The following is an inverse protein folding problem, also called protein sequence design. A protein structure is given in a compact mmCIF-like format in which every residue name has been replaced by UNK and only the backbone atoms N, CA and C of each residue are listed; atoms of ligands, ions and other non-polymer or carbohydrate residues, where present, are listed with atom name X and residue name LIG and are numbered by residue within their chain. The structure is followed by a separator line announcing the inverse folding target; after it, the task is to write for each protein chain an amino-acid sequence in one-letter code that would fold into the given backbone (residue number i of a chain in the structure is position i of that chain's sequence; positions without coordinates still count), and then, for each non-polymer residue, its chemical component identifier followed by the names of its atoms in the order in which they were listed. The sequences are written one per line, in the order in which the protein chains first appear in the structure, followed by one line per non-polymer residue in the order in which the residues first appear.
data_IF_969940412932
#
_entry.id   IF_969940412932
#
_cell.length_a   1.000
_cell.length_b   1.000
_cell.length_c   1.000
_cell.angle_alpha   90.00
_cell.angle_beta   90.00
_cell.angle_gamma   90.00
#
_symmetry.space_group_name_H-M   'P 1'
#
loop_
_entity.id
_entity.type
_entity.pdbx_description
1 polymer ?
#
# COMPACT_ATOMS: atom_id res chain seq x y z
N UNK A 1 25.44 -17.43 -24.06
CA UNK A 1 24.77 -19.03 -24.22
C UNK A 1 23.77 -19.23 -25.00
N UNK A 2 22.48 -18.07 -24.21
CA UNK A 2 21.29 -18.15 -25.16
C UNK A 2 21.29 -17.78 -26.90
N UNK A 3 21.83 -17.13 -26.94
CA UNK A 3 22.13 -16.15 -28.46
C UNK A 3 22.33 -17.33 -29.36
N UNK A 4 23.44 -18.27 -28.95
CA UNK A 4 24.14 -19.57 -29.82
C UNK A 4 22.79 -20.23 -30.03
N UNK A 5 21.93 -20.96 -29.12
CA UNK A 5 21.01 -21.13 -29.01
C UNK A 5 19.85 -20.16 -30.29
N UNK A 6 19.43 -19.31 -29.76
CA UNK A 6 18.58 -18.85 -30.96
C UNK A 6 18.98 -18.95 -32.57
N UNK A 7 20.13 -18.29 -32.43
CA UNK A 7 21.13 -18.76 -33.94
C UNK A 7 20.58 -20.22 -34.65
N UNK A 8 20.77 -21.21 -33.94
CA UNK A 8 20.64 -22.50 -34.24
C UNK A 8 19.06 -23.06 -34.31
N UNK A 9 18.23 -22.55 -33.58
CA UNK A 9 16.89 -22.44 -33.95
C UNK A 9 16.00 -22.18 -34.84
N UNK A 10 17.28 -20.64 -35.29
CA UNK A 10 16.41 -19.79 -36.06
C UNK A 10 16.70 -20.47 -37.62
N UNK A 11 18.16 -21.23 -37.81
CA UNK A 11 18.86 -21.89 -38.83
C UNK A 11 17.88 -23.08 -39.25
N UNK A 12 17.29 -23.59 -38.41
CA UNK A 12 16.34 -24.35 -38.31
C UNK A 12 15.08 -24.58 -38.58
N UNK A 13 14.60 -23.02 -38.72
CA UNK A 13 12.88 -22.65 -38.81
C UNK A 13 12.85 -21.79 -39.47
N UNK A 14 13.90 -21.01 -40.62
CA UNK A 14 13.73 -19.95 -41.36
C UNK A 14 13.03 -20.57 -42.52
N UNK A 15 12.51 -21.45 -43.10
CA UNK A 15 11.78 -21.70 -44.25
C UNK A 15 10.53 -21.78 -44.13
N UNK A 16 10.31 -21.44 -42.56
CA UNK A 16 8.49 -22.05 -42.52
C UNK A 16 8.48 -20.95 -40.96
N UNK A 17 7.19 -19.82 -41.85
CA UNK A 17 6.84 -18.89 -41.08
C UNK A 17 6.01 -18.80 -39.75
N UNK A 18 5.54 -19.96 -39.34
CA UNK A 18 4.85 -20.25 -38.24
C UNK A 18 5.96 -21.03 -37.28
N UNK A 19 6.90 -21.27 -37.36
CA UNK A 19 8.23 -21.57 -36.46
C UNK A 19 9.10 -20.76 -36.24
N UNK A 20 9.40 -19.44 -37.05
CA UNK A 20 9.97 -18.32 -37.21
C UNK A 20 9.06 -17.44 -35.80
N UNK A 21 7.64 -17.53 -36.27
CA UNK A 21 6.56 -16.59 -35.15
C UNK A 21 6.92 -17.84 -33.50
N UNK A 22 6.85 -19.24 -33.13
CA UNK A 22 7.36 -19.38 -32.50
C UNK A 22 8.58 -19.43 -31.89
N UNK A 23 9.41 -19.60 -32.41
CA UNK A 23 10.74 -19.06 -31.93
C UNK A 23 11.09 -17.35 -31.44
N UNK A 24 10.23 -16.53 -31.76
CA UNK A 24 9.90 -14.82 -31.76
C UNK A 24 9.29 -14.89 -30.40
N UNK A 25 7.76 -15.62 -30.21
CA UNK A 25 7.34 -15.55 -28.68
C UNK A 25 8.20 -16.57 -27.91
N UNK A 26 8.99 -17.35 -28.01
CA UNK A 26 9.86 -18.26 -27.25
C UNK A 26 10.89 -17.06 -26.61
N UNK A 27 11.55 -16.10 -27.46
CA UNK A 27 12.39 -15.24 -27.08
C UNK A 27 12.41 -14.15 -26.48
N UNK A 28 10.81 -13.13 -26.02
CA UNK A 28 10.00 -12.68 -25.95
C UNK A 28 9.41 -13.20 -24.06
N UNK A 29 8.70 -14.66 -24.31
CA UNK A 29 8.50 -15.55 -22.76
C UNK A 29 9.80 -15.45 -21.62
N UNK A 30 11.03 -15.48 -22.53
CA UNK A 30 12.19 -15.88 -21.96
C UNK A 30 12.86 -14.38 -21.18
N UNK A 31 12.18 -12.98 -21.55
CA UNK A 31 12.50 -11.87 -21.19
C UNK A 31 13.50 -10.97 -21.93
N UNK A 32 13.92 -11.74 -22.90
CA UNK A 32 14.68 -10.70 -24.06
C UNK A 32 14.28 -9.73 -24.45
N UNK A 33 15.25 -8.59 -25.04
CA UNK A 33 14.85 -7.61 -25.67
C UNK A 33 13.75 -7.16 -26.74
N UNK A 34 13.03 -6.47 -27.25
CA UNK A 34 12.31 -6.16 -28.49
C UNK A 34 13.17 -6.03 -29.65
N UNK A 35 14.01 -5.91 -29.02
CA UNK A 35 14.87 -5.20 -30.88
C UNK A 35 15.69 -6.57 -30.89
N UNK A 36 16.05 -8.20 -30.22
CA UNK A 36 16.50 -9.12 -30.75
C UNK A 36 15.06 -9.84 -31.76
N UNK A 37 14.75 -9.53 -31.27
CA UNK A 37 13.03 -10.10 -31.53
C UNK A 37 12.67 -9.28 -33.36
N UNK A 38 12.95 -7.90 -33.65
CA UNK A 38 12.88 -6.88 -34.99
C UNK A 38 14.07 -7.62 -35.56
N UNK A 39 15.20 -7.45 -35.33
CA UNK A 39 16.61 -7.90 -35.71
C UNK A 39 16.23 -9.67 -36.49
N UNK A 40 15.34 -10.57 -35.52
CA UNK A 40 15.11 -11.93 -36.09
C UNK A 40 14.50 -11.83 -37.28
N UNK A 41 13.69 -10.99 -36.95
CA UNK A 41 12.01 -10.49 -38.11
C UNK A 41 12.43 -9.76 -39.26
N UNK A 42 13.28 -8.88 -39.10
CA UNK A 42 14.43 -8.35 -40.23
C UNK A 42 14.97 -9.11 -40.97
N UNK A 43 15.37 -10.52 -40.62
CA UNK A 43 16.40 -11.42 -40.87
C UNK A 43 15.64 -12.37 -41.86
N UNK A 44 14.35 -12.36 -40.67
CA UNK A 44 13.29 -13.54 -41.72
C UNK A 44 13.09 -13.27 -42.77
N UNK A 45 12.38 -11.84 -43.16
CA UNK A 45 11.49 -11.10 -43.75
C UNK A 45 12.75 -10.99 -45.46
N UNK A 46 13.80 -11.17 -44.95
CA UNK A 46 14.92 -10.85 -46.07
C UNK A 46 14.57 -12.21 -46.74
N UNK A 47 14.49 -13.34 -46.04
CA UNK A 47 14.42 -14.77 -47.08
C UNK A 47 13.00 -15.21 -47.19
N UNK A 48 12.08 -15.09 -46.39
CA UNK A 48 10.10 -14.92 -46.78
C UNK A 48 9.73 -14.14 -45.94
N UNK A 49 8.90 -13.90 -47.08
CA UNK A 49 7.60 -12.73 -46.62
C UNK A 49 6.89 -13.13 -44.88
N UNK A 50 6.91 -12.75 -43.82
CA UNK A 50 6.54 -13.47 -42.76
C UNK A 50 5.25 -13.37 -42.61
N UNK A 51 4.62 -11.98 -43.13
CA UNK A 51 3.75 -11.33 -43.09
C UNK A 51 2.88 -11.60 -41.70
N UNK A 52 3.79 -11.01 -40.92
CA UNK A 52 3.36 -10.52 -39.04
C UNK A 52 4.74 -10.13 -38.78
N UNK A 53 4.49 -8.46 -37.61
CA UNK A 53 5.12 -7.60 -37.43
C UNK A 53 5.30 -7.70 -35.86
N UNK A 54 6.60 -6.97 -35.14
CA UNK A 54 6.98 -7.31 -34.14
C UNK A 54 5.47 -6.96 -32.91
N UNK A 55 4.45 -5.95 -33.38
CA UNK A 55 3.31 -6.00 -32.58
C UNK A 55 2.63 -7.15 -32.27
N UNK A 56 3.03 -7.96 -33.42
CA UNK A 56 1.56 -9.18 -34.02
C UNK A 56 2.00 -10.32 -32.74
N UNK A 57 3.82 -10.30 -32.64
CA UNK A 57 4.58 -11.53 -32.39
C UNK A 57 4.46 -11.31 -30.68
N UNK A 58 4.18 -9.53 -30.16
CA UNK A 58 3.98 -9.38 -28.41
C UNK A 58 2.48 -10.00 -28.21
N UNK A 59 1.50 -9.27 -29.05
CA UNK A 59 -0.10 -10.04 -29.07
C UNK A 59 -0.29 -11.51 -28.61
N UNK A 60 0.60 -12.08 -29.48
CA UNK A 60 0.68 -13.50 -29.56
C UNK A 60 1.59 -14.31 -28.42
N UNK A 61 2.56 -13.02 -27.98
CA UNK A 61 3.25 -13.78 -26.55
C UNK A 61 2.43 -13.58 -25.18
N UNK A 62 1.78 -12.54 -25.38
CA UNK A 62 1.04 -12.33 -24.03
C UNK A 62 -0.32 -13.53 -24.14
N UNK A 63 -0.97 -13.47 -25.19
CA UNK A 63 -2.23 -14.69 -25.56
C UNK A 63 -1.21 -16.10 -24.96
N UNK A 64 -0.25 -16.33 -25.89
CA UNK A 64 0.21 -18.29 -25.30
C UNK A 64 0.54 -18.19 -23.55
N UNK A 65 0.99 -16.84 -23.10
CA UNK A 65 0.63 -16.65 -21.32
C UNK A 65 0.11 -16.51 -20.97
N UNK A 66 -1.14 -15.63 -21.17
CA UNK A 66 -2.43 -16.20 -20.39
C UNK A 66 -3.36 -17.14 -20.85
N UNK A 67 -3.24 -17.70 -22.18
CA UNK A 67 -4.01 -18.88 -22.14
C UNK A 67 -3.77 -20.25 -21.00
N UNK A 68 -2.23 -19.86 -20.76
CA UNK A 68 -1.72 -21.22 -19.89
C UNK A 68 -2.15 -21.72 -18.41
N UNK A 69 -3.30 -19.71 -18.14
CA UNK A 69 -4.14 -20.13 -16.93
C UNK A 69 -5.35 -20.83 -17.39
N UNK A 70 -5.90 -20.28 -17.92
CA UNK A 70 -7.09 -20.85 -19.00
C UNK A 70 -7.05 -22.89 -18.72
N UNK A 71 -6.31 -23.09 -19.75
CA UNK A 71 -5.10 -24.31 -19.94
C UNK A 71 -4.54 -24.65 -19.32
N UNK A 72 -4.37 -25.11 -18.35
CA UNK A 72 -2.90 -25.56 -18.10
C UNK A 72 -2.11 -26.92 -18.56
N UNK A 73 -2.59 -27.81 -19.30
CA UNK A 73 -2.28 -28.94 -20.35
C UNK A 73 -1.97 -28.32 -21.69
N UNK A 74 -2.50 -27.40 -22.14
CA UNK A 74 -1.99 -26.86 -23.39
C UNK A 74 -0.97 -25.88 -23.22
N UNK A 75 0.40 -26.20 -22.43
CA UNK A 75 1.32 -25.65 -22.63
C UNK A 75 2.55 -25.47 -23.39
N UNK A 76 3.04 -24.43 -24.16
CA UNK A 76 3.85 -24.73 -25.10
C UNK A 76 4.97 -25.37 -24.61
N UNK A 77 5.68 -26.06 -25.94
CA UNK A 77 6.81 -26.56 -25.54
C UNK A 77 8.20 -26.09 -24.82
N UNK A 78 8.33 -24.99 -25.29
CA UNK A 78 9.54 -23.99 -24.94
C UNK A 78 9.27 -23.60 -23.78
N UNK A 79 8.50 -23.57 -23.08
CA UNK A 79 7.69 -23.26 -21.68
C UNK A 79 8.42 -24.34 -20.61
N UNK A 80 9.84 -24.49 -20.44
CA UNK A 80 9.85 -25.63 -18.99
C UNK A 80 8.67 -25.71 -18.22
N UNK A 81 8.98 -27.04 -17.53
CA UNK A 81 7.98 -27.33 -16.38
C UNK A 81 8.59 -26.61 -14.72
N UNK A 82 9.49 -26.06 -15.01
CA UNK A 82 9.86 -25.55 -13.75
C UNK A 82 9.76 -24.10 -13.78
N UNK A 83 9.34 -23.41 -14.98
CA UNK A 83 8.81 -22.27 -14.79
C UNK A 83 7.44 -22.00 -14.96
N UNK A 84 7.10 -21.02 -13.66
CA UNK A 84 5.70 -20.20 -13.73
C UNK A 84 5.25 -19.50 -14.72
N UNK A 85 3.91 -19.68 -15.22
CA UNK A 85 3.32 -18.95 -16.28
C UNK A 85 2.98 -17.40 -15.52
N UNK A 86 3.15 -17.17 -14.23
CA UNK A 86 3.48 -15.92 -13.88
C UNK A 86 5.26 -15.17 -13.58
N UNK A 87 6.07 -16.16 -13.43
CA UNK A 87 7.47 -15.68 -13.63
C UNK A 87 7.93 -15.42 -15.33
N UNK A 88 7.09 -15.65 -16.16
CA UNK A 88 7.16 -15.71 -17.79
C UNK A 88 6.13 -14.88 -18.12
N UNK A 89 4.98 -13.92 -17.61
CA UNK A 89 4.38 -13.07 -17.56
C UNK A 89 5.06 -11.73 -16.80
N UNK A 90 5.77 -11.96 -15.83
CA UNK A 90 6.22 -10.90 -15.20
C UNK A 90 7.64 -10.69 -16.19
N UNK A 91 8.04 -11.35 -16.70
CA UNK A 91 9.50 -10.83 -17.58
C UNK A 91 8.76 -10.32 -18.19
N UNK A 92 8.35 -11.40 -19.31
CA UNK A 92 7.37 -10.17 -20.23
C UNK A 92 7.46 -8.79 -20.12
N UNK A 93 6.11 -8.62 -19.46
CA UNK A 93 5.95 -7.10 -18.83
C UNK A 93 6.87 -6.73 -18.35
N UNK A 94 7.92 -6.70 -17.59
CA UNK A 94 9.05 -5.84 -17.22
C UNK A 94 9.99 -5.82 -18.45
N UNK A 95 9.95 -6.37 -19.71
CA UNK A 95 10.85 -6.20 -20.95
C UNK A 95 9.65 -5.23 -21.68
N UNK A 96 8.13 -5.29 -21.84
CA UNK A 96 7.58 -4.54 -22.45
C UNK A 96 7.60 -2.80 -21.80
N UNK A 97 7.76 -2.83 -20.70
CA UNK A 97 8.20 -1.63 -19.53
C UNK A 97 9.00 -1.02 -19.63
N UNK A 98 10.30 -1.79 -20.10
CA UNK A 98 11.67 -1.01 -20.31
C UNK A 98 11.54 -0.67 -21.64
N UNK A 99 11.01 -1.37 -22.47
CA UNK A 99 10.21 -0.16 -24.00
C UNK A 99 9.52 0.40 -24.37
N UNK A 100 8.14 0.91 -23.44
CA UNK A 100 7.86 1.47 -23.27
C UNK A 100 8.25 3.09 -22.75
N UNK A 101 9.13 2.72 -21.48
CA UNK A 101 9.51 3.69 -21.15
C UNK A 101 11.22 4.38 -21.90
N UNK A 102 11.35 3.80 -22.50
CA UNK A 102 12.59 4.21 -23.64
C UNK A 102 12.09 5.44 -24.23
N UNK A 103 13.27 6.56 -23.88
CA UNK A 103 13.17 7.82 -24.44
C UNK A 103 12.99 8.00 -26.30
N UNK A 104 13.23 7.09 -26.80
CA UNK A 104 13.04 6.82 -28.30
C UNK A 104 12.03 6.78 -29.16
N UNK A 105 11.23 7.83 -29.03
CA UNK A 105 10.39 8.28 -29.71
C UNK A 105 10.16 7.73 -31.03
N UNK A 106 11.18 7.17 -31.98
CA UNK A 106 11.45 6.63 -33.10
C UNK A 106 11.57 4.97 -32.63
N UNK A 107 11.08 4.31 -31.70
CA UNK A 107 11.52 2.92 -31.73
C UNK A 107 10.70 2.68 -31.16
N UNK A 108 8.88 2.89 -30.75
CA UNK A 108 7.92 2.70 -30.00
C UNK A 108 7.24 1.62 -31.44
N UNK A 109 7.47 0.24 -31.26
CA UNK A 109 6.94 -0.89 -31.82
C UNK A 109 5.52 -0.96 -31.05
N UNK A 110 5.32 -0.88 -30.17
CA UNK A 110 3.69 -1.77 -29.54
C UNK A 110 3.41 -0.02 -28.43
N UNK A 111 1.88 -0.27 -28.64
CA UNK A 111 1.02 1.02 -27.83
C UNK A 111 0.36 0.17 -26.41
N UNK A 112 0.42 0.69 -26.04
CA UNK A 112 -0.30 0.55 -24.40
C UNK A 112 -1.42 -0.30 -24.85
N UNK A 113 -2.05 -0.03 -25.39
CA UNK A 113 -4.19 0.09 -25.95
C UNK A 113 -3.57 -1.51 -26.59
N UNK A 114 -2.41 -1.98 -27.39
CA UNK A 114 -2.13 -3.35 -28.08
C UNK A 114 -2.18 -4.61 -26.54
N UNK A 115 -1.15 -3.96 -25.40
CA UNK A 115 -1.01 -5.25 -24.70
C UNK A 115 -2.57 -4.82 -24.03
N UNK A 116 -3.19 -3.74 -23.66
CA UNK A 116 -4.70 -3.45 -23.01
C UNK A 116 -5.68 -4.48 -23.59
N UNK A 117 -5.91 -4.52 -24.52
CA UNK A 117 -6.81 -5.52 -25.56
C UNK A 117 -6.29 -6.43 -25.31
N UNK A 118 -5.49 -7.55 -25.27
CA UNK A 118 -5.10 -9.11 -24.74
C UNK A 118 -5.39 -8.80 -23.70
N UNK A 119 -5.60 -8.46 -22.53
CA UNK A 119 -5.65 -7.94 -20.93
C UNK A 119 -7.24 -8.04 -21.07
N UNK A 120 -7.93 -7.33 -22.08
CA UNK A 120 -9.25 -7.19 -21.79
C UNK A 120 -10.29 -8.71 -22.32
N UNK A 121 -9.38 -9.24 -23.02
CA UNK A 121 -9.66 -10.46 -23.84
C UNK A 121 -9.73 -11.49 -22.64
N UNK A 122 -8.58 -11.80 -21.92
CA UNK A 122 -8.24 -12.26 -20.83
C UNK A 122 -9.03 -12.55 -20.08
N UNK A 123 -9.55 -11.20 -19.41
CA UNK A 123 -10.43 -10.65 -18.29
C UNK A 123 -12.26 -11.22 -18.63
N UNK A 124 -12.15 -11.02 -19.99
CA UNK A 124 -13.52 -11.38 -20.04
C UNK A 124 -13.43 -13.20 -20.94
N UNK A 125 -12.64 -14.00 -20.10
CA UNK A 125 -12.28 -15.62 -20.22
C UNK A 125 -13.57 -16.06 -18.79
N UNK A 126 -14.19 -16.59 -19.02
CA UNK A 126 -14.92 -16.87 -17.64
C UNK A 126 -14.59 -18.26 -17.28
N UNK A 127 -13.34 -19.10 -17.92
CA UNK A 127 -12.93 -20.39 -17.66
C UNK A 127 -11.84 -20.14 -16.53
N UNK A 128 -10.97 -18.50 -16.53
CA UNK A 128 -9.98 -18.43 -15.56
C UNK A 128 -10.52 -17.72 -14.62
N UNK A 129 -10.32 -18.12 -12.86
CA UNK A 129 -10.51 -17.86 -11.67
C UNK A 129 -9.89 -16.69 -11.40
N UNK A 130 -11.32 -15.70 -11.09
CA UNK A 130 -10.87 -14.58 -10.36
C UNK A 130 -9.78 -13.96 -9.50
N UNK A 131 -9.14 -14.97 -8.59
CA UNK A 131 -8.01 -14.92 -7.88
C UNK A 131 -6.53 -14.75 -9.14
N UNK A 132 -6.81 -15.61 -10.24
CA UNK A 132 -5.62 -15.37 -11.38
C UNK A 132 -5.89 -13.84 -11.88
N UNK A 133 -7.28 -13.67 -12.25
CA UNK A 133 -7.29 -12.02 -12.96
C UNK A 133 -6.93 -11.21 -12.46
N UNK A 134 -6.92 -11.04 -10.65
CA UNK A 134 -6.58 -10.20 -9.84
C UNK A 134 -4.70 -10.47 -9.98
N UNK A 135 -4.32 -11.47 -9.67
CA UNK A 135 -3.28 -11.43 -9.92
C UNK A 135 -2.05 -11.01 -10.93
N UNK A 136 -2.87 -11.05 -12.19
CA UNK A 136 -2.49 -10.54 -13.07
C UNK A 136 -2.68 -9.28 -13.81
N UNK A 137 -3.79 -8.61 -13.24
CA UNK A 137 -4.24 -7.32 -13.56
C UNK A 137 -3.42 -6.33 -12.26
N UNK A 138 -2.81 -6.67 -10.50
CA UNK A 138 -1.71 -6.07 -10.20
C UNK A 138 -0.61 -6.19 -10.97
N UNK A 139 -0.13 -7.32 -11.68
CA UNK A 139 1.01 -6.75 -12.26
C UNK A 139 0.93 -5.91 -13.76
N UNK A 140 -0.38 -5.31 -13.83
CA UNK A 140 0.07 -4.73 -14.74
C UNK A 140 -0.27 -3.28 -14.71
N UNK A 141 -0.96 -3.35 -13.08
CA UNK A 141 -1.27 -1.91 -12.96
C UNK A 141 0.11 -1.08 -12.23
N UNK A 142 1.25 -2.07 -12.28
CA UNK A 142 2.66 -1.71 -12.25
C UNK A 142 3.42 -1.53 -12.88
N UNK A 143 3.47 -1.91 -14.34
CA UNK A 143 3.61 -1.57 -15.65
C UNK A 143 3.72 -1.06 -16.59
N UNK A 144 1.86 -0.49 -17.02
CA UNK A 144 1.11 -0.08 -17.32
C UNK A 144 0.15 1.11 -16.93
N UNK A 145 0.28 1.84 -17.89
CA UNK A 145 -0.88 3.19 -17.58
C UNK A 145 -1.88 2.75 -18.50
N UNK A 146 -2.85 2.72 -16.82
CA UNK A 146 -4.44 2.08 -17.17
C UNK A 146 -4.95 3.07 -17.46
N UNK A 147 -6.03 2.57 -18.98
CA UNK A 147 -6.98 3.93 -19.11
C UNK A 147 -8.14 3.65 -18.20
N UNK A 148 -9.13 4.68 -18.22
CA UNK A 148 -10.15 4.74 -17.69
C UNK A 148 -11.23 3.93 -17.24
N UNK A 149 -11.47 3.24 -18.76
CA UNK A 149 -12.14 1.61 -18.72
C UNK A 149 -11.50 0.92 -18.09
N UNK A 150 -9.73 0.47 -18.06
CA UNK A 150 -9.07 -0.48 -17.36
C UNK A 150 -9.28 -1.01 -15.88
N UNK A 151 -9.04 0.56 -15.40
CA UNK A 151 -9.18 0.97 -13.87
C UNK A 151 -10.72 0.51 -13.60
N UNK A 152 -11.78 0.94 -14.33
CA UNK A 152 -13.15 0.12 -13.89
C UNK A 152 -13.13 -1.21 -13.83
N UNK A 153 -12.69 -2.05 -14.72
CA UNK A 153 -12.30 -3.47 -15.01
C UNK A 153 -11.58 -4.28 -13.41
N UNK A 154 -10.30 -3.38 -13.70
CA UNK A 154 -9.33 -3.71 -12.45
C UNK A 154 -10.14 -3.65 -11.23
N UNK A 155 -10.96 -2.62 -10.80
CA UNK A 155 -11.59 -2.25 -10.00
C UNK A 155 -12.43 -3.69 -9.22
N UNK A 156 -12.80 -3.81 -10.50
CA UNK A 156 -14.37 -5.24 -10.67
C UNK A 156 -14.02 -6.29 -10.01
N UNK A 157 -12.64 -6.68 -10.99
CA UNK A 157 -11.94 -8.22 -10.64
C UNK A 157 -11.17 -7.93 -9.33
N UNK A 158 -10.71 -7.08 -8.76
CA UNK A 158 -10.67 -6.62 -7.23
C UNK A 158 -11.59 -7.19 -5.94
N UNK A 159 -12.50 -6.20 -6.31
CA UNK A 159 -14.08 -6.36 -5.36
C UNK A 159 -14.24 -7.91 -5.92
N UNK A 160 -14.88 -8.29 -7.07
CA UNK A 160 -15.09 -9.63 -7.15
C UNK A 160 -14.46 -10.70 -6.51
N UNK A 161 -12.58 -11.05 -6.37
CA UNK A 161 -12.21 -11.87 -5.67
C UNK A 161 -12.65 -11.53 -4.45
N UNK A 162 -12.64 -10.35 -4.05
CA UNK A 162 -12.84 -10.58 -2.12
C UNK A 162 -14.13 -10.93 -1.80
N UNK A 163 -15.31 -10.24 -2.70
CA UNK A 163 -16.66 -10.75 -2.39
C UNK A 163 -16.85 -11.55 -2.86
N UNK A 164 -16.27 -12.54 -3.87
CA UNK A 164 -16.88 -14.47 -4.03
C UNK A 164 -16.03 -15.29 -2.82
N UNK A 165 -15.02 -14.56 -1.85
CA UNK A 165 -14.75 -15.23 -0.59
C UNK A 165 -15.29 -15.46 0.11
N UNK A 166 -16.19 -14.24 0.75
CA UNK A 166 -16.78 -14.41 1.91
C UNK A 166 -18.32 -13.98 1.73
N UNK A 167 -18.90 -13.61 0.64
CA UNK A 167 -20.37 -13.46 0.32
C UNK A 167 -20.73 -14.01 -1.32
N UNK A 168 -22.10 -14.70 -1.19
CA UNK A 168 -22.28 -15.36 -2.45
C UNK A 168 -23.54 -13.96 -3.25
N UNK A 169 -22.86 -13.11 -3.36
CA UNK A 169 -23.08 -11.73 -4.20
C UNK A 169 -22.44 -12.26 -5.70
N UNK A 170 -23.37 -11.93 -6.89
CA UNK A 170 -23.42 -11.86 -8.09
C UNK A 170 -23.24 -10.62 -8.30
N UNK A 171 -22.37 -10.17 -9.22
CA UNK A 171 -21.10 -9.05 -9.11
C UNK A 171 -21.61 -8.70 -10.92
N UNK A 172 -22.18 -7.33 -11.07
CA UNK A 172 -21.74 -6.93 -12.31
C UNK A 172 -20.78 -5.55 -12.75
N UNK A 173 -20.49 -5.10 -13.86
CA UNK A 173 -19.86 -4.29 -14.00
C UNK A 173 -20.06 -2.71 -13.99
N UNK A 174 -21.16 -2.69 -14.56
CA UNK A 174 -22.31 -1.47 -13.96
C UNK A 174 -22.54 -1.10 -12.34
N UNK A 175 -22.12 -1.99 -11.37
CA UNK A 175 -21.64 -1.87 -10.13
C UNK A 175 -21.06 -1.13 -9.72
N UNK A 176 -19.69 -0.92 -10.55
CA UNK A 176 -18.58 -0.13 -10.98
C UNK A 176 -18.35 1.34 -11.90
N UNK A 177 -19.24 1.12 -12.33
CA UNK A 177 -19.22 2.21 -12.92
C UNK A 177 -19.59 4.12 -12.31
N UNK A 178 -20.49 3.81 -11.28
CA UNK A 178 -20.27 5.32 -10.60
C UNK A 178 -20.37 4.93 -9.14
N UNK A 179 -20.41 6.06 -8.65
CA UNK A 179 -20.05 6.20 -7.32
C UNK A 179 -21.49 6.26 -6.74
N UNK A 180 -23.27 6.17 -6.99
CA UNK A 180 -23.70 5.84 -6.49
C UNK A 180 -24.44 4.06 -6.35
N UNK A 181 -23.96 3.66 -7.72
CA UNK A 181 -23.92 2.18 -8.26
C UNK A 181 -22.64 1.45 -6.97
N UNK A 182 -21.80 1.48 -6.61
CA UNK A 182 -21.05 1.68 -5.79
C UNK A 182 -21.22 1.68 -4.19
N UNK A 183 -22.06 2.76 -3.83
CA UNK A 183 -22.32 2.94 -2.49
C UNK A 183 -23.21 1.93 -2.19
N UNK A 184 -24.51 1.55 -3.15
CA UNK A 184 -25.43 0.82 -3.21
C UNK A 184 -24.65 -1.10 -3.03
N UNK A 185 -24.19 -1.05 -3.67
CA UNK A 185 -23.29 -2.62 -3.33
C UNK A 185 -22.32 -2.40 -2.11
N UNK A 186 -21.79 -1.27 -1.16
CA UNK A 186 -21.34 -0.89 -0.02
C UNK A 186 -22.52 -1.60 0.92
N UNK A 187 -23.86 -0.85 0.58
CA UNK A 187 -24.67 -1.27 1.66
C UNK A 187 -25.25 -2.45 1.69
N UNK A 188 -25.57 -3.06 0.26
CA UNK A 188 -25.89 -4.77 0.14
C UNK A 188 -24.34 -6.07 1.06
N UNK A 189 -23.62 -5.62 0.78
CA UNK A 189 -22.62 -6.29 1.32
C UNK A 189 -22.61 -5.81 3.03
N UNK A 190 -22.46 -4.41 3.06
CA UNK A 190 -22.44 -4.23 4.91
C UNK A 190 -23.91 -5.04 5.29
N UNK A 191 -24.98 -5.53 5.05
CA UNK A 191 -26.18 -5.83 5.50
C UNK A 191 -25.69 -7.25 5.66
N UNK A 192 -25.30 -7.76 4.60
CA UNK A 192 -24.98 -8.82 4.52
C UNK A 192 -23.84 -9.60 5.58
N UNK A 193 -23.08 -8.44 6.29
CA UNK A 193 -21.67 -9.11 6.96
C UNK A 193 -22.24 -9.39 8.50
N UNK A 194 -21.96 -10.43 8.76
CA UNK A 194 -21.76 -10.91 10.25
C UNK A 194 -20.64 -11.78 10.64
N UNK A 195 -19.73 -11.56 10.08
CA UNK A 195 -18.49 -12.41 11.03
C UNK A 195 -17.44 -11.18 10.27
N UNK A 196 -16.64 -11.11 11.63
CA UNK A 196 -15.11 -10.52 11.93
C UNK A 196 -14.41 -10.48 10.63
N UNK A 197 -14.36 -11.23 10.08
CA UNK A 197 -13.49 -11.67 8.37
C UNK A 197 -13.92 -11.06 7.24
N UNK A 198 -15.45 -10.60 7.53
CA UNK A 198 -16.35 -10.26 6.93
C UNK A 198 -16.16 -9.07 7.13
N UNK A 199 -16.48 -8.29 7.88
CA UNK A 199 -15.86 -7.20 8.25
C UNK A 199 -14.24 -6.08 7.75
N UNK A 200 -13.51 -7.15 8.65
CA UNK A 200 -11.90 -6.79 7.64
C UNK A 200 -11.87 -7.26 6.12
N UNK A 201 -12.97 -8.13 5.45
CA UNK A 201 -13.04 -8.14 4.06
C UNK A 201 -13.46 -6.38 3.61
N UNK A 202 -14.59 -6.39 4.26
CA UNK A 202 -15.31 -4.76 3.64
C UNK A 202 -14.35 -3.81 3.62
N UNK A 203 -13.15 -3.77 4.85
CA UNK A 203 -12.61 -2.48 5.30
C UNK A 203 -11.14 -2.55 4.18
N UNK A 204 -11.02 -3.77 3.23
CA UNK A 204 -9.96 -4.09 2.54
C UNK A 204 -10.71 -3.72 1.05
N UNK A 205 -12.10 -4.01 0.49
CA UNK A 205 -12.76 -3.19 -0.02
C UNK A 205 -12.73 -1.81 -0.36
N UNK A 206 -12.94 -1.45 1.21
CA UNK A 206 -12.88 0.49 1.31
C UNK A 206 -11.78 0.87 0.63
N UNK A 207 -10.42 -0.08 0.93
CA UNK A 207 -9.47 0.54 0.42
C UNK A 207 -8.73 0.57 -1.02
N UNK A 208 -9.73 -0.18 -1.99
CA UNK A 208 -9.27 -0.37 -3.01
C UNK A 208 -10.49 0.81 -4.32
N UNK A 209 -11.41 0.77 -3.24
CA UNK A 209 -12.65 1.59 -3.80
C UNK A 209 -11.96 3.13 -3.77
N UNK A 210 -12.65 3.91 -4.43
CA UNK A 210 -12.14 5.74 -4.98
C UNK A 210 -13.15 5.73 -3.72
N UNK A 211 -12.32 6.94 -2.90
CA UNK A 211 -13.25 7.44 -2.01
C UNK A 211 -14.71 7.94 -1.58
N UNK A 212 -15.38 7.42 -1.09
CA UNK A 212 -16.75 7.99 -1.05
C UNK A 212 -16.81 9.36 -0.82
N UNK A 213 -17.68 10.18 -1.50
CA UNK A 213 -17.78 11.83 -1.29
C UNK A 213 -18.50 11.88 0.05
N UNK A 214 -17.86 12.44 0.97
CA UNK A 214 -18.05 12.48 2.66
C UNK A 214 -19.88 13.02 2.17
N UNK A 215 -20.57 12.42 2.63
CA UNK A 215 -22.11 12.62 2.63
C UNK A 215 -22.22 13.78 3.75
N UNK A 216 -23.11 15.16 3.53
CA UNK A 216 -22.38 15.86 4.20
C UNK A 216 -23.21 15.97 5.68
N UNK A 217 -24.30 15.06 5.64
CA UNK A 217 -25.18 14.77 6.62
C UNK A 217 -25.38 13.19 6.76
N UNK A 218 -24.36 12.07 6.66
CA UNK A 218 -24.88 10.53 6.52
C UNK A 218 -23.71 10.40 7.57
N UNK A 219 -23.41 9.29 8.08
CA UNK A 219 -22.45 8.01 8.82
C UNK A 219 -21.26 7.76 7.52
N UNK A 220 -20.08 7.91 7.72
CA UNK A 220 -19.22 7.75 6.70
C UNK A 220 -19.10 6.24 6.63
N UNK A 221 -18.83 5.38 5.36
CA UNK A 221 -18.58 4.08 5.25
C UNK A 221 -17.70 3.70 6.21
N UNK A 222 -16.63 4.36 6.55
CA UNK A 222 -15.42 4.12 7.44
C UNK A 222 -15.84 3.90 8.95
N UNK A 223 -16.91 4.79 9.00
CA UNK A 223 -17.52 4.72 10.63
C UNK A 223 -18.62 3.66 11.02
N UNK A 224 -19.10 3.35 9.77
CA UNK A 224 -20.02 1.72 10.01
C UNK A 224 -19.31 0.35 10.01
N UNK A 225 -17.68 0.69 9.06
CA UNK A 225 -16.89 -0.59 9.62
C UNK A 225 -16.42 -0.52 10.75
N UNK A 226 -16.19 0.28 11.05
CA UNK A 226 -15.24 0.81 12.73
C UNK A 226 -16.09 0.57 13.63
N UNK A 227 -17.31 1.29 13.31
CA UNK A 227 -18.54 1.01 14.51
C UNK A 227 -18.61 -0.47 14.69
N UNK A 228 -18.86 -1.20 13.68
CA UNK A 228 -18.86 -2.68 13.75
C UNK A 228 -17.81 -3.72 14.42
N UNK A 229 -16.74 -3.40 13.70
CA UNK A 229 -15.41 -3.90 14.28
C UNK A 229 -15.70 -3.81 16.02
N UNK A 230 -15.77 -2.37 16.66
CA UNK A 230 -15.70 -2.22 17.88
C UNK A 230 -16.96 -2.66 18.59
N UNK A 231 -17.89 -3.04 18.03
CA UNK A 231 -19.33 -3.36 18.84
C UNK A 231 -19.57 -4.67 18.95
N UNK A 232 -19.11 -4.98 17.71
CA UNK A 232 -19.27 -6.84 17.49
C UNK A 232 -18.22 -7.44 17.89
N UNK A 233 -16.69 -7.18 17.50
CA UNK A 233 -15.36 -7.66 17.55
C UNK A 233 -14.76 -7.40 19.00
N UNK A 234 -14.73 -6.10 19.50
CA UNK A 234 -13.93 -5.33 20.29
C UNK A 234 -12.62 -5.33 19.97
N UNK A 235 -12.18 -5.44 18.41
CA UNK A 235 -11.01 -5.51 17.87
C UNK A 235 -10.55 -3.98 17.47
N UNK A 236 -10.41 -3.16 18.53
CA UNK A 236 -9.37 -2.10 18.54
C UNK A 236 -7.98 -2.03 17.94
N UNK A 237 -7.25 -3.60 17.94
CA UNK A 237 -5.75 -3.48 16.93
C UNK A 237 -6.19 -3.51 15.40
N UNK A 238 -6.87 -4.16 15.11
CA UNK A 238 -7.64 -4.20 13.49
C UNK A 238 -7.71 -2.80 13.05
N UNK A 239 -8.59 -1.75 13.90
CA UNK A 239 -8.70 -0.52 13.89
C UNK A 239 -7.60 0.09 13.79
N UNK A 240 -6.83 0.31 14.39
CA UNK A 240 -5.31 1.15 14.66
C UNK A 240 -4.42 0.78 13.70
N UNK A 241 -4.88 -0.69 12.83
CA UNK A 241 -3.86 -1.03 11.93
C UNK A 241 -4.17 -0.30 10.93
N UNK A 242 -5.70 -0.73 10.56
CA UNK A 242 -6.27 0.33 9.24
C UNK A 242 -5.97 1.62 9.03
N UNK A 243 -6.05 2.73 10.12
CA UNK A 243 -6.05 3.55 10.48
C UNK A 243 -4.74 4.03 9.87
N UNK A 244 -3.70 3.09 10.32
CA UNK A 244 -2.26 3.41 10.27
C UNK A 244 -1.53 3.30 8.46
N UNK A 245 -1.99 2.25 8.19
CA UNK A 245 -1.43 1.74 7.10
C UNK A 245 -1.93 3.09 5.95
N UNK A 246 -3.31 2.90 5.95
CA UNK A 246 -4.02 3.71 4.87
C UNK A 246 -4.79 5.83 5.60
N UNK A 247 -4.29 5.84 6.21
CA UNK A 247 -4.30 7.40 7.22
C UNK A 247 -4.94 8.35 5.93
N UNK A 248 -3.92 8.45 4.92
CA UNK A 248 -4.59 9.32 3.77
C UNK A 248 -5.88 8.95 3.03
N UNK A 249 -6.42 7.85 3.00
CA UNK A 249 -7.83 7.15 2.30
C UNK A 249 -8.77 7.17 3.08
N UNK A 250 -8.54 7.50 4.75
CA UNK A 250 -9.63 6.99 5.45
C UNK A 250 -10.45 8.71 5.01
N UNK A 251 -11.49 8.98 4.77
CA UNK A 251 -12.05 10.33 4.84
C UNK A 251 -12.97 10.03 6.01
N UNK A 252 -13.15 10.20 7.14
CA UNK A 252 -13.69 10.50 8.52
C UNK A 252 -13.82 12.06 8.81
N UNK A 253 -15.42 12.34 8.83
CA UNK A 253 -15.75 13.64 9.46
C UNK A 253 -15.76 13.72 11.01
N UNK A 254 -15.45 14.52 11.27
CA UNK A 254 -15.10 14.89 12.77
C UNK A 254 -16.04 14.86 13.77
N UNK A 255 -16.98 14.48 13.67
CA UNK A 255 -18.04 13.73 14.16
C UNK A 255 -17.53 12.11 14.85
N UNK A 256 -17.70 11.77 13.36
CA UNK A 256 -17.69 10.45 13.19
C UNK A 256 -15.76 9.77 13.90
N UNK A 257 -15.24 10.45 13.94
CA UNK A 257 -13.38 10.47 14.40
C UNK A 257 -14.18 10.22 16.30
N UNK A 258 -14.39 11.24 16.42
CA UNK A 258 -14.69 11.94 18.44
C UNK A 258 -15.90 10.41 18.53
N UNK A 259 -16.57 10.12 17.71
CA UNK A 259 -17.72 8.60 17.85
C UNK A 259 -16.83 7.33 18.11
N UNK A 260 -16.15 7.11 17.50
CA UNK A 260 -15.28 6.20 17.08
C UNK A 260 -14.42 6.34 18.37
N UNK A 261 -13.88 7.03 18.84
CA UNK A 261 -12.76 7.49 19.78
C UNK A 261 -13.39 6.72 21.19
N UNK A 262 -14.93 7.30 21.19
CA UNK A 262 -15.42 7.38 22.11
C UNK A 262 -15.83 5.64 23.19
N UNK A 263 -16.27 5.39 21.53
CA UNK A 263 -16.65 4.06 21.07
C UNK A 263 -15.04 2.91 21.87
N UNK A 264 -13.74 3.29 20.99
CA UNK A 264 -13.13 2.33 21.63
C UNK A 264 -12.44 2.69 22.95
N UNK A 265 -12.61 3.76 23.56
CA UNK A 265 -12.86 4.08 24.94
C UNK A 265 -13.57 2.92 25.99
N UNK A 266 -14.62 2.96 25.57
CA UNK A 266 -15.55 2.10 26.04
C UNK A 266 -15.57 0.83 25.97
N UNK A 267 -15.29 0.21 24.89
CA UNK A 267 -15.40 -0.93 24.29
C UNK A 267 -14.20 -1.68 23.85
N UNK A 268 -13.06 -1.17 24.35
CA UNK A 268 -11.59 -1.62 23.53
C UNK A 268 -10.48 -0.97 24.89
N UNK A 269 -9.33 -0.96 24.83
CA UNK A 269 -7.97 -0.83 25.36
C UNK A 269 -7.86 0.34 24.92
N UNK A 270 -8.22 1.00 26.39
CA UNK A 270 -7.60 2.82 26.01
C UNK A 270 -6.51 3.37 25.34
N UNK A 271 -5.34 2.50 25.36
CA UNK A 271 -4.14 2.45 24.27
C UNK A 271 -4.69 2.75 22.99
N UNK A 272 -5.30 1.97 22.33
CA UNK A 272 -5.66 1.68 21.41
C UNK A 272 -6.65 3.43 20.76
N UNK A 273 -7.63 3.65 21.90
CA UNK A 273 -8.17 4.63 21.51
C UNK A 273 -7.25 5.65 21.46
N UNK A 274 -6.12 6.20 21.63
CA UNK A 274 -5.13 7.13 21.83
C UNK A 274 -4.49 7.15 20.93
N UNK A 275 -3.98 5.68 20.33
CA UNK A 275 -3.43 5.65 18.65
C UNK A 275 -4.03 5.88 17.68
N UNK A 276 -5.32 5.49 18.26
CA UNK A 276 -6.26 6.11 16.78
C UNK A 276 -6.12 7.72 16.80
N UNK A 277 -6.50 8.27 17.78
CA UNK A 277 -6.80 9.91 17.86
C UNK A 277 -5.38 10.50 17.43
N UNK A 278 -4.41 9.78 17.45
CA UNK A 278 -2.79 10.68 16.88
C UNK A 278 -2.56 10.25 15.51
N UNK A 279 -3.05 9.02 15.45
CA UNK A 279 -3.29 9.19 13.87
C UNK A 279 -3.59 9.46 13.09
N UNK A 280 -5.32 9.72 13.75
CA UNK A 280 -6.20 10.61 12.48
C UNK A 280 -5.54 12.29 12.58
N UNK A 281 -5.46 12.73 13.65
CA UNK A 281 -4.33 13.69 13.60
C UNK A 281 -4.84 15.49 13.50
N UNK A 282 -6.18 15.57 14.07
CA UNK A 282 -7.15 17.03 13.83
C UNK A 282 -6.31 17.47 15.01
N UNK A 283 -6.32 18.99 15.23
CA UNK A 283 -6.10 19.57 16.56
C UNK A 283 -6.73 19.28 17.40
N UNK A 284 -8.14 19.64 17.02
CA UNK A 284 -9.25 19.32 18.34
C UNK A 284 -9.35 18.21 18.68
N UNK A 285 -8.97 16.64 17.72
CA UNK A 285 -9.16 15.70 18.71
C UNK A 285 -7.67 14.99 19.26
N UNK A 286 -6.45 16.46 19.35
CA UNK A 286 -5.14 16.03 19.88
C UNK A 286 -6.31 16.85 21.45
N UNK A 287 -6.67 17.88 21.05
CA UNK A 287 -6.71 18.31 22.43
C UNK A 287 -7.65 17.25 23.09
N UNK A 288 -8.59 16.59 22.59
CA UNK A 288 -9.50 15.71 23.55
C UNK A 288 -9.12 14.21 23.84
N UNK A 289 -7.67 14.02 23.50
CA UNK A 289 -7.22 13.13 23.62
C UNK A 289 -6.20 13.21 24.60
N UNK A 290 -5.31 14.06 24.44
CA UNK A 290 -4.91 14.83 25.82
C UNK A 290 -5.66 15.58 27.11
N UNK A 291 -6.84 15.45 26.70
CA UNK A 291 -7.79 15.78 28.18
C UNK A 291 -8.13 14.42 28.69
N UNK A 292 -8.59 13.59 27.88
CA UNK A 292 -8.31 12.01 28.41
C UNK A 292 -7.45 11.50 29.00
N UNK A 293 -6.18 12.08 28.67
CA UNK A 293 -4.73 11.57 29.01
C UNK A 293 -4.66 11.71 30.45
N UNK A 294 -5.19 13.15 30.50
CA UNK A 294 -5.12 13.98 32.38
C UNK A 294 -5.94 13.59 33.15
N UNK A 295 -7.10 13.20 32.81
CA UNK A 295 -7.98 12.14 33.41
C UNK A 295 -7.70 10.70 34.10
N UNK A 296 -6.32 10.50 33.49
CA UNK A 296 -6.23 8.94 33.95
C UNK A 296 -4.96 9.17 35.18
N UNK A 297 -5.42 8.00 35.74
CA UNK A 297 -4.73 7.85 37.33
C UNK A 297 -3.18 7.49 36.59
N UNK A 298 -1.92 7.67 37.33
CA UNK A 298 -0.71 7.17 36.81
C UNK A 298 -0.40 5.50 36.90
N UNK A 299 -1.10 4.70 37.60
CA UNK A 299 -0.89 3.39 37.49
C UNK A 299 -2.06 2.36 36.57
N UNK A 300 -2.75 3.37 36.11
CA UNK A 300 -3.84 3.01 34.90
C UNK A 300 -3.12 3.27 33.56
N UNK A 301 -1.75 4.05 34.04
CA UNK A 301 -1.03 3.92 32.29
C UNK A 301 -0.40 3.32 31.89
N UNK A 302 -0.72 2.31 30.63
CA UNK A 302 -0.43 1.56 29.79
C UNK A 302 0.05 2.18 28.83
N UNK A 303 1.33 2.01 28.54
CA UNK A 303 2.14 2.58 26.77
C UNK A 303 2.71 1.61 26.94
N UNK A 304 2.77 2.01 25.27
CA UNK A 304 4.30 0.91 23.84
C UNK A 304 4.92 2.15 23.66
N UNK A 305 5.77 1.63 22.80
CA UNK A 305 7.25 2.20 21.97
C UNK A 305 6.74 3.14 20.48
N UNK A 306 5.53 2.26 19.98
CA UNK A 306 4.82 2.84 19.42
C UNK A 306 4.16 3.86 18.82
N UNK A 307 3.16 4.07 20.30
CA UNK A 307 2.10 5.79 20.93
C UNK A 307 3.47 6.29 21.39
N UNK A 308 4.62 6.18 21.98
CA UNK A 308 5.41 7.24 22.01
C UNK A 308 6.18 7.64 21.15
N UNK A 309 6.44 6.92 20.13
CA UNK A 309 6.76 7.42 18.71
C UNK A 309 5.61 8.63 17.97
N UNK A 310 4.56 7.70 17.94
CA UNK A 310 3.45 8.85 17.76
C UNK A 310 3.31 10.04 18.61
N UNK A 311 3.62 10.21 19.55
CA UNK A 311 3.52 11.71 20.43
C UNK A 311 4.86 12.87 19.86
N UNK A 312 5.99 11.59 19.64
CA UNK A 312 7.18 12.74 19.28
C UNK A 312 6.63 12.96 17.61
N UNK A 313 5.83 12.12 16.63
CA UNK A 313 5.72 12.65 15.34
C UNK A 313 4.85 13.81 15.24
N UNK A 314 4.27 13.88 16.16
CA UNK A 314 3.32 14.77 16.21
C UNK A 314 3.48 16.00 16.99
N UNK A 315 4.81 16.25 17.43
CA UNK A 315 5.52 16.96 18.21
C UNK A 315 3.96 17.87 19.58
N UNK A 316 4.14 16.73 20.20
CA UNK A 316 3.38 17.01 21.75
C UNK A 316 3.52 16.93 22.84
N UNK A 317 5.12 17.01 22.63
CA UNK A 317 6.27 16.90 24.02
C UNK A 317 5.96 18.15 24.64
N UNK A 318 5.14 19.12 24.43
CA UNK A 318 5.08 20.67 25.65
C UNK A 318 3.74 19.71 26.21
N UNK A 319 3.13 19.46 25.43
CA UNK A 319 1.56 19.22 26.09
C UNK A 319 1.60 17.86 26.93
N UNK A 320 2.47 17.27 26.96
CA UNK A 320 2.17 15.63 27.67
C UNK A 320 3.05 15.64 28.84
N UNK A 321 3.35 16.87 28.76
CA UNK A 321 4.14 17.51 30.60
C UNK A 321 2.89 16.87 32.08
N UNK A 322 2.07 17.44 31.61
CA UNK A 322 0.61 17.64 32.29
C UNK A 322 0.30 16.28 32.37
N UNK A 323 0.56 14.80 32.00
CA UNK A 323 -0.31 13.94 32.09
C UNK A 323 1.09 12.44 32.57
N UNK A 324 0.34 11.67 33.26
CA UNK A 324 1.01 10.37 33.80
C UNK A 324 2.37 9.95 32.93
N UNK A 325 1.93 9.93 31.28
CA UNK A 325 2.84 9.71 30.20
C UNK A 325 4.36 10.23 30.36
N UNK A 326 4.48 11.39 30.80
CA UNK A 326 5.73 12.26 30.73
C UNK A 326 6.86 11.86 31.11
N UNK A 327 6.77 11.26 32.15
CA UNK A 327 7.70 10.30 32.70
C UNK A 327 8.42 8.94 32.02
N UNK A 328 7.23 8.06 31.40
CA UNK A 328 7.92 6.77 30.22
C UNK A 328 8.09 7.65 29.04
N UNK A 329 8.00 8.93 28.38
CA UNK A 329 8.33 9.44 27.68
C UNK A 329 9.55 9.80 27.29
N UNK A 330 9.90 10.37 28.82
CA UNK A 330 11.34 11.03 28.77
C UNK A 330 12.30 9.64 28.99
N UNK A 331 11.43 8.85 29.44
CA UNK A 331 12.58 7.33 29.39
C UNK A 331 12.61 6.63 28.07
N UNK A 332 11.45 6.98 27.42
CA UNK A 332 11.70 6.12 26.37
C UNK A 332 12.70 6.96 25.34
N UNK A 333 12.59 8.30 25.14
CA UNK A 333 13.63 9.54 24.75
C UNK A 333 15.29 9.07 25.33
N UNK A 334 15.41 8.61 26.70
CA UNK A 334 16.41 8.85 26.83
C UNK A 334 17.28 6.90 26.71
N UNK A 335 16.66 6.42 26.82
CA UNK A 335 16.68 4.54 25.76
C UNK A 335 17.17 4.32 24.88
N UNK A 336 16.56 5.46 23.93
CA UNK A 336 17.41 5.75 22.61
C UNK A 336 17.16 4.48 21.61
N UNK A 337 16.48 3.23 21.53
CA UNK A 337 15.90 2.67 21.15
C UNK A 337 14.55 2.58 19.83
N UNK A 338 14.55 2.91 18.90
CA UNK A 338 14.16 2.48 17.92
C UNK A 338 14.65 3.39 16.36
N UNK A 339 13.94 2.51 15.54
CA UNK A 339 14.64 1.99 14.29
C UNK A 339 14.47 3.74 13.22
N UNK A 340 14.88 5.40 12.94
CA UNK A 340 14.63 6.04 12.58
C UNK A 340 15.97 7.14 12.48
N UNK A 341 16.64 7.13 11.11
CA UNK A 341 17.53 8.13 10.71
C UNK A 341 18.18 9.61 11.30
N UNK A 342 17.74 9.57 12.33
CA UNK A 342 18.41 10.79 13.07
C UNK A 342 18.93 10.84 14.80
N UNK A 343 19.95 10.81 14.99
CA UNK A 343 20.72 10.66 16.05
C UNK A 343 19.70 10.95 17.18
N UNK A 344 20.25 10.53 18.19
CA UNK A 344 19.36 10.10 19.78
C UNK A 344 19.57 11.68 20.45
N UNK A 345 21.02 12.66 20.02
CA UNK A 345 20.85 13.80 20.36
C UNK A 345 20.07 14.88 19.81
N UNK A 346 19.77 14.73 18.76
CA UNK A 346 19.08 15.61 17.83
C UNK A 346 17.63 15.81 17.95
N UNK A 347 17.03 14.29 18.43
CA UNK A 347 15.66 14.30 18.67
C UNK A 347 15.49 14.92 20.02
N UNK A 348 16.08 14.20 21.05
CA UNK A 348 16.66 14.86 22.55
C UNK A 348 16.22 16.75 22.69
N UNK A 349 17.02 17.02 21.54
CA UNK A 349 17.84 19.00 21.38
C UNK A 349 16.06 19.12 20.98
N UNK A 350 15.40 18.89 20.00
CA UNK A 350 14.18 19.36 19.43
C UNK A 350 13.20 18.81 20.10
N UNK A 351 13.12 17.75 20.88
CA UNK A 351 11.92 17.64 22.25
C UNK A 351 12.49 18.89 23.09
N UNK A 352 13.87 19.09 23.77
CA UNK A 352 13.78 20.05 24.56
C UNK A 352 13.93 21.31 24.04
N UNK A 353 14.26 21.65 22.69
CA UNK A 353 13.47 23.20 22.69
C UNK A 353 12.25 23.48 22.34
N UNK A 354 11.41 22.39 22.11
CA UNK A 354 10.12 22.21 21.84
C UNK A 354 9.25 22.65 23.68
N UNK A 355 10.02 22.09 24.27
CA UNK A 355 9.63 22.23 25.52
C UNK A 355 9.93 23.46 26.04
N UNK A 356 11.08 24.26 25.77
CA UNK A 356 11.60 25.63 26.36
C UNK A 356 10.98 26.78 25.54
N UNK A 357 10.35 26.51 24.31
CA UNK A 357 9.61 27.39 24.08
C UNK A 357 8.26 27.44 24.17
N UNK A 358 7.61 26.34 24.79
CA UNK A 358 6.71 25.89 25.66
C UNK A 358 6.90 26.90 27.01
N UNK A 359 7.73 26.92 27.15
CA UNK A 359 7.90 27.48 28.89
C UNK A 359 8.99 26.42 29.79
N UNK A 360 8.67 25.40 29.66
CA UNK A 360 9.00 23.88 30.45
C UNK A 360 10.15 24.02 30.86
N UNK A 361 11.16 25.33 31.23
CA UNK A 361 12.48 25.12 30.88
C UNK A 361 13.22 24.16 32.26
N UNK A 362 12.54 24.21 33.18
CA UNK A 362 13.25 22.96 34.40
C UNK A 362 12.94 21.27 33.51
N UNK A 363 12.27 21.17 33.16
CA UNK A 363 12.14 19.87 32.49
C UNK A 363 13.29 19.40 31.44
N UNK A 364 13.22 20.35 30.36
CA UNK A 364 14.13 20.91 29.44
C UNK A 364 15.23 20.42 29.95
N UNK A 365 15.78 21.31 30.43
CA UNK A 365 16.86 21.03 31.59
C UNK A 365 17.04 19.80 32.59
N UNK A 366 16.40 19.54 32.85
CA UNK A 366 16.52 17.78 33.02
C UNK A 366 16.86 16.79 32.56
N UNK A 367 16.05 17.10 31.34
CA UNK A 367 15.95 16.03 30.00
C UNK A 367 17.31 16.27 29.52
N UNK A 368 17.70 17.54 29.14
CA UNK A 368 19.38 17.41 28.70
C UNK A 368 20.12 17.55 29.70
N UNK A 369 20.30 17.88 30.97
CA UNK A 369 21.26 17.26 31.53
C UNK A 369 21.23 15.76 31.97
N UNK A 370 20.54 14.79 31.82
CA UNK A 370 20.24 13.39 31.68
C UNK A 370 20.66 13.32 30.14
N UNK A 371 20.74 13.14 29.23
CA UNK A 371 21.18 13.61 27.98
C UNK A 371 23.03 13.72 28.21
N UNK A 372 23.29 14.28 28.47
CA UNK A 372 24.85 15.05 28.62
C UNK A 372 25.50 13.69 30.28
N UNK A 373 24.96 12.95 30.55
CA UNK A 373 25.50 12.41 32.02
C UNK A 373 25.87 12.85 33.20
N UNK A 374 25.30 14.18 33.40
CA UNK A 374 25.88 15.20 34.53
C UNK A 374 26.00 13.89 35.61
N UNK A 375 27.38 13.80 36.29
CA UNK A 375 27.41 13.56 37.54
C UNK A 375 26.46 13.68 38.90
N UNK A 376 26.16 12.34 39.38
CA UNK A 376 24.60 12.87 40.40
C UNK A 376 24.95 14.21 41.40
N UNK A 377 25.96 14.25 42.10
CA UNK A 377 26.38 15.65 42.80
C UNK A 377 26.48 17.06 41.77
N UNK A 378 26.65 16.75 40.57
CA UNK A 378 26.60 18.29 39.76
C UNK A 378 25.08 18.30 39.33
N UNK A 379 23.73 17.64 39.84
CA UNK A 379 22.37 17.66 39.15
C UNK A 379 21.83 19.05 40.29
N UNK A 380 22.47 19.85 40.43
CA UNK A 380 21.77 20.54 41.37
C UNK A 380 21.05 21.39 40.56
N UNK A 381 19.62 21.95 40.93
CA UNK A 381 18.72 22.90 39.82
C UNK A 381 19.42 24.34 39.59
N UNK A 382 20.33 24.66 39.99
CA UNK A 382 20.92 26.22 39.44
C UNK A 382 22.28 25.82 38.21
N UNK A 383 22.77 24.86 38.88
CA UNK A 383 23.97 24.11 37.91
C UNK A 383 23.23 23.90 36.42
N UNK A 384 22.35 22.92 36.66
CA UNK A 384 21.47 22.36 35.28
C UNK A 384 21.02 23.17 34.45
N UNK A 385 20.51 24.20 34.98
CA UNK A 385 19.64 25.17 34.66
C UNK A 385 20.52 26.84 33.97
N UNK A 386 21.59 26.67 34.63
CA UNK A 386 22.81 27.48 33.95
C UNK A 386 23.52 27.34 32.61
N UNK A 387 23.66 25.81 32.78
CA UNK A 387 24.42 25.39 31.50
C UNK A 387 23.39 25.03 30.55
N UNK A 388 22.07 24.67 31.18
CA UNK A 388 21.32 24.20 29.63
C UNK A 388 20.57 25.92 29.20
N UNK A 389 20.62 27.20 29.74
CA UNK A 389 20.43 28.27 29.38
C UNK A 389 21.14 28.67 28.33
N UNK A 390 22.75 28.56 28.65
CA UNK A 390 23.93 28.91 27.79
C UNK A 390 23.49 27.58 26.49
N UNK A 391 23.24 26.96 26.68
CA UNK A 391 23.00 26.03 25.39
C UNK A 391 21.88 26.97 24.84
N UNK A 392 20.90 27.38 25.07
CA UNK A 392 19.11 27.72 24.63
C UNK A 392 20.00 28.70 24.04
N UNK A 393 21.06 29.75 24.33
CA UNK A 393 21.17 31.04 23.75
C UNK A 393 22.40 30.79 22.79
N UNK A 394 23.06 29.52 22.71
CA UNK A 394 23.91 29.20 21.70
C UNK A 394 23.47 28.60 20.21
N UNK A 395 22.11 28.53 20.73
CA UNK A 395 21.15 26.72 20.03
C UNK A 395 20.27 27.76 18.89
#
# INVERSE_FOLDING_TARGET
MQHVKYARLYDLSRSEAEKVKELCVQVLCNGDSLDIVKDLLELANQQCVQGFKTRDIVKESLRTVLDTYSDPDDRPKFMSKQTTSFELLTKLLTTLHQHLNSDNVTKKYIKEEDILQEIRTFCADETVSPEVKHQVLQLIEKTVKLTGEDKTLLLYHQTQSIVHKHWEIELSIGNMESSESLHRLFGKIFDKTTTNDQVLAVASLLNIWPPFEATQDGEGAWYLVFSKLITDAKDGSSVVKIAREKADNIQLNKKDCQSIFDALLKDCEELLAFKFGLLVGDAEMFEFVLNQMKLLEPDQAIWDNEFLELLFKNKLSSRIVETPYFAAFVNYLLKGEINVEHSRESRVNEVVRDLHEAGYTVQAASIKASLDNLHPGLRTLDNVLGTFLRWATNS
#
